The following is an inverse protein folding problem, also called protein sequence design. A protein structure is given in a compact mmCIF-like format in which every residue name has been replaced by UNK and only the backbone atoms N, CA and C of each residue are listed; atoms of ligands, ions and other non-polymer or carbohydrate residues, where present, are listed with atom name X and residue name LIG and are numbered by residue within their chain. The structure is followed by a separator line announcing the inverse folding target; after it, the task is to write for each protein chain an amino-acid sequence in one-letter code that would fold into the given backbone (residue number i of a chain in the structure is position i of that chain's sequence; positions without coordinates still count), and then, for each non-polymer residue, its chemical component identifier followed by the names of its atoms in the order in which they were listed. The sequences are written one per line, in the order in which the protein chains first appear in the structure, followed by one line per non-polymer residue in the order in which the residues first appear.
data_IF_247663536260
#
_entry.id   IF_247663536260
#
_cell.length_a   1.000
_cell.length_b   1.000
_cell.length_c   1.000
_cell.angle_alpha   90.00
_cell.angle_beta   90.00
_cell.angle_gamma   90.00
#
_symmetry.space_group_name_H-M   'P 1'
#
loop_
_entity.id
_entity.type
_entity.pdbx_description
1 polymer ?
#
# COMPACT_ATOMS: atom_id res chain seq x y z
N UNK A 1 -0.23 15.37 -1.14
CA UNK A 1 -0.67 14.87 -2.85
C UNK A 1 -1.35 13.12 -2.60
N UNK A 2 -1.49 12.46 -3.56
CA UNK A 2 -1.68 11.37 -3.56
C UNK A 2 -1.72 10.70 -4.66
N UNK A 3 -1.09 9.94 -5.11
CA UNK A 3 -0.60 8.86 -6.32
C UNK A 3 -1.13 7.73 -6.36
N UNK A 4 -1.64 6.75 -7.95
CA UNK A 4 -2.42 6.40 -8.12
C UNK A 4 -3.92 6.24 -7.39
N UNK A 5 -4.48 7.14 -7.47
CA UNK A 5 -5.93 7.43 -6.69
C UNK A 5 -6.96 6.93 -7.59
N UNK A 6 -6.60 6.45 -9.22
CA UNK A 6 -7.39 6.32 -9.85
C UNK A 6 -7.85 4.65 -9.73
N UNK A 7 -6.45 3.68 -9.17
CA UNK A 7 -6.20 2.34 -9.14
C UNK A 7 -7.69 1.44 -8.26
N UNK A 8 -7.63 0.66 -7.69
CA UNK A 8 -8.11 -0.25 -7.08
C UNK A 8 -8.01 0.03 -5.59
N UNK A 9 -7.63 0.62 -4.97
CA UNK A 9 -7.44 0.93 -3.76
C UNK A 9 -7.57 2.59 -4.02
N UNK A 10 -7.11 3.74 -4.48
CA UNK A 10 -7.02 5.04 -4.51
C UNK A 10 -8.35 5.18 -4.72
N UNK A 11 -9.71 4.80 -5.47
CA UNK A 11 -10.94 5.08 -5.76
C UNK A 11 -11.54 4.67 -4.81
N UNK A 12 -11.48 4.30 -3.44
CA UNK A 12 -12.07 4.59 -2.13
C UNK A 12 -11.18 5.47 -1.13
N UNK A 13 -9.39 5.27 -1.48
CA UNK A 13 -9.24 5.89 0.15
C UNK A 13 -9.29 7.45 -0.48
N UNK A 14 -9.29 7.71 -1.57
CA UNK A 14 -9.10 9.38 -1.64
C UNK A 14 -10.51 10.05 -1.36
N UNK A 15 -11.48 9.43 -1.98
CA UNK A 15 -13.05 9.61 -1.36
C UNK A 15 -13.14 10.09 0.01
N UNK A 16 -12.36 8.82 0.76
CA UNK A 16 -12.51 8.82 2.29
C UNK A 16 -11.97 9.96 2.68
N UNK A 17 -10.57 10.20 2.42
CA UNK A 17 -10.06 11.43 2.82
C UNK A 17 -10.28 12.77 2.38
N UNK A 18 -10.57 13.12 1.68
CA UNK A 18 -11.60 13.95 1.16
C UNK A 18 -12.51 14.34 2.10
N UNK A 19 -13.76 13.57 2.68
CA UNK A 19 -14.68 13.65 3.08
C UNK A 19 -14.31 14.02 4.55
N UNK A 20 -12.95 13.52 5.28
CA UNK A 20 -12.09 14.43 5.94
C UNK A 20 -11.70 16.02 6.13
N UNK A 21 -11.74 16.19 5.05
CA UNK A 21 -11.25 17.60 4.86
C UNK A 21 -9.70 17.63 4.62
N UNK A 22 -9.46 16.40 4.03
CA UNK A 22 -8.09 16.56 3.48
C UNK A 22 -8.21 17.78 1.75
N UNK A 23 -7.21 17.88 1.54
CA UNK A 23 -7.27 18.82 0.53
C UNK A 23 -6.00 17.90 -0.37
N UNK A 24 -6.51 17.04 -1.86
CA UNK A 24 -5.69 16.29 -2.28
C UNK A 24 -5.30 16.67 -3.99
N UNK A 25 -4.55 16.31 -4.23
CA UNK A 25 -4.05 16.19 -5.89
C UNK A 25 -3.62 14.83 -6.06
N UNK A 26 -4.19 14.68 -7.14
CA UNK A 26 -4.19 12.75 -7.11
C UNK A 26 -3.33 13.31 -8.79
N UNK A 27 -2.30 12.22 -8.63
CA UNK A 27 -1.52 11.76 -9.72
C UNK A 27 -1.73 10.50 -9.85
N UNK A 28 -2.06 10.27 -11.54
CA UNK A 28 -2.08 9.23 -11.92
C UNK A 28 -2.08 8.99 -13.73
N UNK A 29 -1.80 8.01 -13.96
CA UNK A 29 -2.31 8.72 -15.85
C UNK A 29 -3.73 8.25 -16.29
N UNK A 30 -4.10 8.38 -15.48
CA UNK A 30 -5.95 8.42 -15.52
C UNK A 30 -6.50 9.31 -14.67
N UNK A 31 -7.39 10.26 -15.05
CA UNK A 31 -8.29 11.03 -14.19
C UNK A 31 -9.33 9.92 -13.00
N UNK A 32 -9.16 11.00 -11.87
CA UNK A 32 -10.02 10.08 -10.85
C UNK A 32 -11.43 10.79 -10.80
N UNK A 33 -12.34 10.01 -10.88
CA UNK A 33 -14.07 10.62 -10.62
C UNK A 33 -14.04 10.66 -9.29
N UNK A 34 -13.79 11.94 -8.93
CA UNK A 34 -14.11 12.35 -7.57
C UNK A 34 -14.02 13.71 -6.98
N UNK A 35 -15.27 14.62 -6.85
CA UNK A 35 -15.73 15.72 -6.69
C UNK A 35 -14.57 16.67 -5.88
N UNK A 36 -13.99 17.32 -5.99
CA UNK A 36 -13.18 18.41 -5.21
C UNK A 36 -11.67 17.84 -5.37
N UNK A 37 -11.24 16.76 -6.10
CA UNK A 37 -10.21 16.24 -6.52
C UNK A 37 -9.79 16.54 -7.76
N UNK A 38 -8.24 17.54 -7.95
CA UNK A 38 -8.14 17.52 -9.46
C UNK A 38 -7.02 16.29 -9.60
N UNK A 39 -6.95 15.01 -10.72
CA UNK A 39 -5.95 14.76 -11.43
C UNK A 39 -4.90 15.32 -12.07
N UNK A 40 -3.63 15.80 -11.76
CA UNK A 40 -2.61 16.24 -12.94
C UNK A 40 -2.51 14.48 -13.56
N UNK A 41 -2.28 14.54 -14.56
CA UNK A 41 -2.04 12.87 -15.53
C UNK A 41 -0.50 13.40 -15.50
N UNK A 42 0.15 12.78 -14.67
CA UNK A 42 1.88 12.63 -14.16
C UNK A 42 2.38 10.85 -14.38
N UNK A 43 3.48 10.53 -15.19
CA UNK A 43 3.84 9.11 -15.03
C UNK A 43 4.94 9.34 -14.06
N UNK A 44 5.01 8.66 -12.84
CA UNK A 44 5.58 9.01 -11.81
C UNK A 44 6.80 8.24 -11.90
N UNK A 45 7.58 7.72 -13.04
CA UNK A 45 8.21 6.72 -13.67
C UNK A 45 9.48 8.39 -13.80
N UNK A 46 8.85 9.27 -14.23
CA UNK A 46 9.30 10.49 -14.55
C UNK A 46 9.85 11.38 -13.79
N UNK A 47 11.00 11.29 -13.17
CA UNK A 47 11.79 12.32 -12.03
C UNK A 47 11.29 13.54 -12.26
N UNK A 48 11.16 14.08 -13.57
CA UNK A 48 10.87 15.89 -13.38
C UNK A 48 9.40 15.75 -13.64
N UNK A 49 8.29 14.80 -13.83
CA UNK A 49 6.96 15.27 -13.77
C UNK A 49 6.54 15.04 -12.20
N UNK A 50 7.23 14.26 -11.24
CA UNK A 50 7.35 14.22 -9.88
C UNK A 50 7.56 15.62 -9.42
N UNK A 51 8.68 15.77 -9.90
CA UNK A 51 9.31 17.18 -8.89
C UNK A 51 8.60 18.41 -9.16
N UNK A 52 8.51 18.61 -10.67
CA UNK A 52 7.09 19.40 -11.01
C UNK A 52 5.77 19.30 -10.50
N UNK A 53 5.11 18.42 -10.29
CA UNK A 53 3.70 17.87 -9.63
C UNK A 53 4.17 18.06 -7.52
N UNK A 54 4.98 18.17 -7.03
CA UNK A 54 4.86 18.63 -6.10
C UNK A 54 5.26 19.91 -5.67
N UNK A 55 5.64 20.82 -6.81
CA UNK A 55 5.97 22.45 -6.56
C UNK A 55 5.11 22.77 -6.97
N UNK A 56 4.03 22.54 -7.55
CA UNK A 56 2.64 23.22 -8.44
C UNK A 56 1.84 23.41 -7.59
N UNK A 57 0.60 24.50 -8.08
CA UNK A 57 -0.41 24.67 -7.70
C UNK A 57 -1.49 23.16 -7.81
N UNK A 58 -2.47 23.51 -6.80
CA UNK A 58 -3.13 21.93 -6.79
C UNK A 58 -4.31 22.60 -7.70
N UNK A 59 -4.84 23.95 -8.00
CA UNK A 59 -6.21 23.96 -8.81
C UNK A 59 -5.53 25.53 -9.42
N UNK A 60 -6.29 25.92 -10.14
CA UNK A 60 -6.80 27.18 -10.88
C UNK A 60 -6.73 28.67 -9.96
N UNK A 61 -7.55 27.95 -8.51
CA UNK A 61 -7.78 28.65 -7.54
C UNK A 61 -6.65 29.55 -7.06
N UNK A 62 -5.83 28.55 -6.93
CA UNK A 62 -4.10 28.64 -6.56
C UNK A 62 -3.17 29.89 -7.13
N UNK A 63 -3.73 29.69 -8.78
CA UNK A 63 -3.03 30.72 -9.66
C UNK A 63 -3.69 32.27 -9.75
N UNK A 64 -5.09 32.12 -9.21
CA UNK A 64 -5.99 33.46 -8.73
C UNK A 64 -5.50 34.03 -7.38
N UNK A 65 -5.33 33.30 -6.48
CA UNK A 65 -4.89 33.86 -5.24
C UNK A 65 -3.69 34.96 -5.17
N UNK A 66 -2.66 34.51 -5.68
CA UNK A 66 -1.28 34.97 -5.78
C UNK A 66 -0.06 34.49 -4.47
N UNK A 67 -1.01 33.70 -4.38
CA UNK A 67 -0.34 33.08 -2.52
C UNK A 67 1.25 31.83 -2.96
N UNK A 68 1.14 31.69 -4.28
CA UNK A 68 2.29 31.13 -4.51
C UNK A 68 1.57 29.54 -4.41
N UNK A 69 2.67 28.67 -5.29
CA UNK A 69 2.46 27.29 -5.34
C UNK A 69 1.73 26.24 -3.23
N UNK A 70 0.54 25.27 -3.74
CA UNK A 70 0.50 25.06 -2.30
C UNK A 70 1.19 24.25 -1.71
N UNK A 71 1.41 24.75 -0.20
CA UNK A 71 2.64 23.63 0.51
C UNK A 71 1.68 21.96 0.61
N UNK A 72 2.60 21.62 0.25
CA UNK A 72 2.10 19.94 0.85
C UNK A 72 2.95 19.50 1.83
N UNK A 73 1.92 19.09 2.60
CA UNK A 73 2.03 18.37 4.00
C UNK A 73 2.59 17.11 4.27
N UNK A 74 1.73 16.27 3.07
CA UNK A 74 1.94 14.52 3.05
C UNK A 74 1.93 13.94 1.69
N UNK A 75 2.44 13.07 1.23
CA UNK A 75 2.72 12.12 0.07
C UNK A 75 2.30 10.91 0.38
N UNK A 76 0.84 10.32 -0.07
CA UNK A 76 0.26 9.30 -0.26
C UNK A 76 0.56 8.26 -1.39
N UNK A 77 1.74 7.46 -1.65
CA UNK A 77 1.97 6.95 -3.18
C UNK A 77 1.83 5.63 -2.95
N UNK A 78 0.81 5.19 -4.17
CA UNK A 78 0.09 4.16 -4.45
C UNK A 78 -0.12 3.89 -5.57
N UNK A 79 0.30 4.46 -6.49
CA UNK A 79 1.01 4.39 -7.98
C UNK A 79 1.73 3.03 -8.15
N UNK A 80 1.73 2.29 -8.54
CA UNK A 80 2.06 1.25 -8.86
C UNK A 80 1.48 0.21 -10.05
N UNK A 81 2.39 -0.75 -10.53
CA UNK A 81 1.62 -2.09 -11.43
C UNK A 81 1.69 -3.03 -10.17
N UNK A 82 0.24 -3.63 -9.72
CA UNK A 82 -0.53 -4.15 -8.55
C UNK A 82 -0.19 -5.27 -8.06
N UNK A 83 0.93 -6.21 -9.22
CA UNK A 83 1.03 -7.40 -9.59
C UNK A 83 1.65 -8.05 -10.45
N UNK A 84 1.85 -8.95 -10.83
CA UNK A 84 2.60 -9.69 -11.34
C UNK A 84 1.38 -10.32 -13.18
N UNK A 85 1.83 -10.75 -14.00
CA UNK A 85 1.00 -10.86 -15.18
C UNK A 85 0.09 -9.42 -15.35
N UNK A 86 0.44 -8.57 -15.36
CA UNK A 86 -0.03 -7.37 -16.21
C UNK A 86 0.72 -6.48 -17.02
N UNK A 87 2.35 -6.75 -16.60
CA UNK A 87 3.22 -6.16 -17.36
C UNK A 87 4.20 -7.46 -17.67
N UNK A 88 5.22 -7.06 -18.43
CA UNK A 88 6.84 -8.19 -18.39
C UNK A 88 7.46 -7.99 -16.84
N UNK A 89 7.71 -8.89 -16.66
CA UNK A 89 8.93 -8.54 -14.74
C UNK A 89 9.66 -7.39 -14.77
N UNK A 90 10.39 -7.18 -15.83
CA UNK A 90 11.37 -6.33 -15.64
C UNK A 90 10.56 -5.02 -15.75
N UNK A 91 9.36 -4.89 -16.10
CA UNK A 91 8.82 -3.66 -16.51
C UNK A 91 8.26 -3.42 -15.02
N UNK A 92 7.17 -4.29 -14.74
CA UNK A 92 6.64 -4.42 -13.00
C UNK A 92 8.14 -3.75 -12.40
N UNK A 93 9.01 -4.63 -12.38
CA UNK A 93 9.95 -4.22 -11.34
C UNK A 93 10.48 -3.25 -11.61
N UNK A 94 10.72 -2.99 -12.33
CA UNK A 94 11.72 -1.27 -12.88
C UNK A 94 10.55 -0.12 -12.71
N UNK A 95 9.40 0.19 -12.97
CA UNK A 95 8.84 1.23 -13.17
C UNK A 95 7.80 0.76 -11.26
N UNK A 96 7.91 0.28 -10.76
CA UNK A 96 7.57 0.01 -8.90
C UNK A 96 8.80 0.77 -8.58
N UNK A 97 9.94 0.18 -8.76
CA UNK A 97 11.35 0.43 -8.05
C UNK A 97 11.61 2.52 -8.08
N UNK A 98 11.36 2.69 -9.20
CA UNK A 98 11.84 3.72 -9.55
C UNK A 98 10.90 4.89 -9.43
N UNK A 99 8.72 4.62 -9.56
CA UNK A 99 8.78 4.93 -9.66
C UNK A 99 8.48 5.28 -7.38
N UNK A 100 8.75 4.63 -6.53
CA UNK A 100 8.56 5.03 -5.51
C UNK A 100 9.72 5.75 -5.20
N UNK A 101 10.88 5.52 -5.85
CA UNK A 101 12.42 6.19 -5.77
C UNK A 101 12.10 7.81 -5.95
N UNK A 102 11.56 8.06 -6.97
CA UNK A 102 11.48 9.23 -7.74
C UNK A 102 10.46 10.11 -6.47
N UNK A 103 9.06 9.65 -6.12
CA UNK A 103 8.65 9.92 -5.11
C UNK A 103 8.92 10.09 -3.95
N UNK A 104 9.52 9.03 -3.31
CA UNK A 104 10.49 9.77 -1.57
C UNK A 104 11.58 10.92 -1.90
N UNK A 105 11.87 11.11 -2.75
CA UNK A 105 13.20 11.79 -3.12
C UNK A 105 13.26 13.02 -3.40
N UNK A 106 11.81 13.09 -3.82
CA UNK A 106 11.30 14.60 -4.69
C UNK A 106 10.87 15.08 -3.30
N UNK A 107 9.73 14.55 -2.39
CA UNK A 107 9.20 14.61 -1.53
C UNK A 107 10.05 15.25 -0.53
N UNK A 108 11.37 14.35 0.01
CA UNK A 108 12.03 14.66 1.31
C UNK A 108 12.86 15.88 0.50
N UNK A 109 13.49 16.30 -0.71
CA UNK A 109 13.99 17.32 -1.28
C UNK A 109 13.13 18.59 -1.22
N UNK A 110 11.95 18.54 -1.07
CA UNK A 110 11.21 19.55 -1.47
C UNK A 110 10.47 19.85 0.36
N UNK A 111 11.20 19.26 1.18
CA UNK A 111 10.90 19.40 2.33
C UNK A 111 9.38 18.83 3.41
N UNK A 112 9.17 17.95 2.35
CA UNK A 112 7.73 17.07 2.69
C UNK A 112 8.19 15.72 3.82
N UNK A 113 7.54 15.44 5.19
CA UNK A 113 8.11 14.93 6.05
C UNK A 113 7.42 13.53 6.36
N UNK A 114 6.25 13.90 5.95
CA UNK A 114 5.11 12.70 6.28
C UNK A 114 4.61 12.12 4.71
N UNK A 115 5.23 10.71 4.73
CA UNK A 115 4.83 10.23 3.72
C UNK A 115 4.43 8.47 4.03
N UNK A 116 3.56 8.39 3.33
CA UNK A 116 2.59 6.86 3.12
C UNK A 116 3.09 6.33 2.14
N UNK A 117 3.73 4.96 2.28
CA UNK A 117 3.55 4.09 1.05
C UNK A 117 2.91 2.78 0.64
N UNK A 118 2.77 2.40 -0.69
CA UNK A 118 2.25 0.84 -0.77
C UNK A 118 2.79 0.09 -1.08
N UNK A 119 2.86 -0.94 0.25
CA UNK A 119 3.39 -2.42 0.27
C UNK A 119 3.16 -3.05 0.41
N UNK A 120 2.90 -4.55 0.01
CA UNK A 120 2.12 -5.33 -0.15
C UNK A 120 2.68 -7.05 0.70
N UNK A 121 1.22 -7.28 0.80
CA UNK A 121 1.42 -9.01 1.60
C UNK A 121 2.17 -9.69 0.64
N UNK A 122 2.27 -9.70 -0.35
CA UNK A 122 3.65 -10.17 -1.29
C UNK A 122 4.98 -9.97 -1.30
N UNK A 123 5.42 -9.37 -0.20
CA UNK A 123 6.66 -9.85 0.12
C UNK A 123 6.96 -10.25 1.70
N UNK A 124 5.97 -11.40 2.23
CA UNK A 124 5.72 -12.68 3.00
C UNK A 124 6.27 -13.61 1.62
N UNK A 125 6.47 -13.12 0.56
CA UNK A 125 7.09 -14.83 -0.15
C UNK A 125 6.05 -15.68 -0.89
N UNK A 126 4.89 -15.75 -0.03
CA UNK A 126 3.90 -16.63 -0.30
C UNK A 126 2.75 -16.64 -1.89
N UNK A 127 2.26 -15.43 -1.69
CA UNK A 127 1.32 -14.88 -2.59
C UNK A 127 1.75 -16.01 -4.09
N UNK A 128 2.86 -15.49 -4.49
CA UNK A 128 3.27 -15.64 -6.24
C UNK A 128 4.30 -16.51 -5.87
N UNK A 129 4.56 -17.34 -4.95
CA UNK A 129 5.42 -17.84 -5.24
C UNK A 129 5.24 -19.55 -6.25
N UNK A 130 6.54 -19.93 -6.58
CA UNK A 130 6.47 -21.13 -7.73
C UNK A 130 6.19 -22.10 -6.45
N UNK A 131 5.29 -23.29 -6.80
CA UNK A 131 5.15 -23.97 -6.27
C UNK A 131 3.86 -24.16 -4.84
N UNK A 132 3.80 -25.20 -4.15
CA UNK A 132 3.33 -25.28 -2.94
C UNK A 132 4.32 -24.96 -1.49
N UNK A 133 4.53 -23.49 -1.86
CA UNK A 133 5.36 -22.57 -0.68
C UNK A 133 4.61 -22.72 0.95
N UNK A 134 4.97 -22.91 1.73
CA UNK A 134 4.65 -22.39 3.22
C UNK A 134 5.21 -21.10 3.42
N UNK A 135 4.39 -20.93 5.02
CA UNK A 135 4.92 -19.94 5.89
C UNK A 135 5.97 -20.31 6.92
N UNK A 136 6.84 -19.73 6.71
CA UNK A 136 8.03 -19.87 7.73
C UNK A 136 7.29 -19.65 9.40
N UNK A 137 6.69 -19.33 9.22
CA UNK A 137 5.70 -19.15 10.90
C UNK A 137 4.39 -18.52 10.96
N UNK A 138 3.72 -18.31 11.73
CA UNK A 138 2.61 -18.08 12.00
C UNK A 138 2.66 -16.81 13.61
N UNK A 139 2.14 -16.13 14.02
CA UNK A 139 1.43 -15.17 13.23
C UNK A 139 2.53 -14.46 12.19
N UNK A 140 2.22 -13.47 11.10
CA UNK A 140 3.03 -12.81 10.35
C UNK A 140 2.98 -11.41 10.79
N UNK A 141 4.15 -11.10 11.42
CA UNK A 141 4.42 -9.71 11.61
C UNK A 141 4.99 -9.10 11.40
N UNK A 142 5.35 -7.92 11.10
CA UNK A 142 6.17 -6.79 10.61
C UNK A 142 7.31 -7.50 10.81
N UNK A 143 8.37 -7.96 11.39
CA UNK A 143 9.80 -8.27 11.11
C UNK A 143 9.86 -9.60 10.73
N UNK A 144 8.77 -10.47 10.46
CA UNK A 144 8.66 -11.63 9.70
C UNK A 144 9.56 -11.38 7.58
N UNK A 145 10.78 -12.46 8.04
CA UNK A 145 11.54 -12.34 7.08
C UNK A 145 10.32 -12.12 5.34
N UNK A 146 11.28 -11.47 4.90
CA UNK A 146 10.61 -11.30 3.40
C UNK A 146 11.55 -11.64 2.34
N UNK A 147 11.07 -12.68 1.62
CA UNK A 147 11.51 -13.39 0.41
C UNK A 147 10.72 -13.37 -0.59
N UNK A 148 10.25 -12.99 -1.35
CA UNK A 148 9.75 -12.94 -2.49
C UNK A 148 10.15 -13.52 -3.60
N UNK A 149 9.39 -14.28 -4.09
CA UNK A 149 10.14 -14.97 -5.48
C UNK A 149 9.93 -14.05 -7.09
N UNK A 150 8.91 -13.38 -6.97
CA UNK A 150 8.29 -12.44 -7.81
C UNK A 150 8.92 -11.27 -7.80
N UNK A 151 8.78 -10.61 -8.99
CA UNK A 151 9.13 -9.07 -9.96
C UNK A 151 8.01 -7.88 -8.90
N UNK A 152 6.93 -8.51 -8.69
CA UNK A 152 5.64 -7.20 -7.65
C UNK A 152 6.55 -7.35 -6.34
N UNK A 153 6.47 -8.96 -6.02
CA UNK A 153 6.72 -8.77 -4.01
C UNK A 153 8.35 -8.17 -4.34
N UNK A 154 9.16 -8.35 -4.95
CA UNK A 154 10.98 -8.23 -4.43
C UNK A 154 10.73 -6.79 -4.80
N UNK A 155 10.01 -6.10 -5.71
CA UNK A 155 9.94 -4.52 -6.14
C UNK A 155 9.39 -4.08 -4.59
N UNK A 156 8.21 -4.43 -3.91
CA UNK A 156 7.85 -4.04 -2.83
C UNK A 156 9.43 -4.03 -1.70
N UNK A 157 9.18 -4.90 -1.23
CA UNK A 157 10.32 -5.17 -0.36
C UNK A 157 11.65 -4.19 -0.98
N UNK A 158 12.23 -3.63 -2.22
CA UNK A 158 13.11 -2.99 -2.32
C UNK A 158 12.61 -1.38 -1.69
N UNK A 159 11.14 -1.49 -2.13
CA UNK A 159 10.62 -0.31 -1.89
C UNK A 159 10.65 0.49 -0.51
N UNK A 160 10.40 -0.68 0.42
CA UNK A 160 10.70 -0.68 1.82
C UNK A 160 12.24 -0.58 2.19
N UNK A 161 13.32 -0.67 1.96
CA UNK A 161 14.46 -0.41 1.90
C UNK A 161 14.55 0.62 1.82
N UNK A 162 13.98 1.51 0.29
CA UNK A 162 14.51 2.70 -0.12
C UNK A 162 13.73 3.63 0.82
N UNK A 163 12.24 3.83 1.70
CA UNK A 163 11.80 4.34 2.64
C UNK A 163 12.71 4.04 3.89
N UNK A 164 13.08 3.26 4.02
CA UNK A 164 14.16 3.09 5.19
C UNK A 164 15.32 3.84 5.45
N UNK A 165 16.14 4.06 4.25
CA UNK A 165 16.73 4.74 3.85
C UNK A 165 16.88 6.01 3.83
N UNK A 166 15.84 6.74 3.29
CA UNK A 166 15.31 8.25 3.15
C UNK A 166 15.11 8.41 4.69
N UNK A 167 14.00 7.57 5.30
CA UNK A 167 13.82 8.15 6.56
C UNK A 167 15.01 8.68 7.42
N UNK A 168 16.04 7.57 7.56
CA UNK A 168 17.40 7.71 8.30
C UNK A 168 18.16 8.87 7.89
N UNK A 169 18.01 9.23 6.71
CA UNK A 169 18.92 9.84 6.47
C UNK A 169 18.28 11.53 6.45
N UNK A 170 16.87 11.53 6.43
CA UNK A 170 15.80 12.93 6.45
C UNK A 170 15.70 12.99 7.75
N UNK A 171 14.99 12.37 8.54
CA UNK A 171 14.40 12.13 9.89
C UNK A 171 13.09 12.23 9.31
N UNK A 172 12.63 12.27 8.05
CA UNK A 172 11.14 12.20 7.74
C UNK A 172 10.31 10.85 8.27
N UNK A 173 8.96 10.88 8.56
CA UNK A 173 8.00 9.65 9.02
C UNK A 173 7.33 9.20 7.36
N UNK A 174 8.19 7.99 7.50
CA UNK A 174 7.57 7.22 6.03
C UNK A 174 7.49 6.17 6.48
N UNK A 175 5.83 5.44 6.26
CA UNK A 175 5.32 4.48 6.52
C UNK A 175 4.67 3.69 5.77
N UNK A 176 5.58 2.21 5.65
CA UNK A 176 5.11 1.58 4.57
C UNK A 176 4.12 0.59 4.66
N UNK A 177 2.91 0.31 3.97
CA UNK A 177 1.80 -0.21 4.33
C UNK A 177 1.78 -1.47 3.65
N UNK A 178 1.91 -2.93 3.95
CA UNK A 178 2.02 -3.92 3.40
C UNK A 178 0.26 -4.50 3.33
N UNK A 179 -0.23 -4.26 2.35
CA UNK A 179 -1.78 -3.87 2.05
C UNK A 179 -1.58 -5.73 1.88
N UNK A 180 -2.71 -6.27 2.42
CA UNK A 180 -3.39 -7.17 2.13
C UNK A 180 -4.27 -7.28 0.91
N UNK A 181 -4.96 -8.74 0.43
CA UNK A 181 -5.51 -8.45 -0.81
C UNK A 181 -6.89 -7.57 -0.53
N UNK A 182 -6.93 -6.43 -1.18
CA UNK A 182 -7.81 -5.28 -1.25
C UNK A 182 -9.87 -5.63 -1.93
N UNK A 183 -10.38 -5.62 -1.16
CA UNK A 183 -11.88 -6.12 -1.10
C UNK A 183 -12.72 -5.11 -1.39
N UNK A 184 -13.16 -5.31 -2.48
CA UNK A 184 -14.18 -3.63 -2.57
C UNK A 184 -15.71 -4.24 -2.43
N UNK A 185 -17.08 -3.40 -1.97
CA UNK A 185 -18.20 -3.72 -1.52
C UNK A 185 -18.76 -4.77 -2.13
N UNK A 186 -18.40 -5.05 -3.65
CA UNK A 186 -19.21 -5.78 -4.22
C UNK A 186 -18.47 -6.93 -4.60
N UNK A 187 -17.31 -7.08 -4.21
CA UNK A 187 -16.18 -8.20 -4.29
C UNK A 187 -16.45 -9.08 -2.70
N UNK A 188 -17.52 -8.73 -1.79
CA UNK A 188 -18.11 -9.61 -0.53
C UNK A 188 -18.71 -10.82 -0.94
N UNK A 189 -19.44 -11.03 -1.85
CA UNK A 189 -20.10 -11.70 -3.03
C UNK A 189 -19.54 -13.18 -2.75
N UNK A 190 -17.66 -12.86 -3.39
CA UNK A 190 -16.67 -14.14 -3.07
C UNK A 190 -16.39 -14.67 -1.89
N UNK A 191 -17.20 -13.68 -0.33
CA UNK A 191 -16.35 -14.89 0.55
C UNK A 191 -17.40 -16.19 0.49
N UNK A 192 -18.36 -16.42 0.43
CA UNK A 192 -19.25 -17.86 0.69
C UNK A 192 -17.79 -18.59 0.13
N UNK A 193 -17.68 -18.42 -1.11
CA UNK A 193 -16.68 -19.51 -1.99
C UNK A 193 -15.39 -19.52 -1.46
N UNK A 194 -14.87 -18.65 -0.69
CA UNK A 194 -13.47 -18.97 0.51
C UNK A 194 -14.06 -19.68 0.96
N UNK A 195 -14.70 -19.34 2.17
CA UNK A 195 -15.22 -20.18 3.03
C UNK A 195 -15.54 -22.00 3.20
N UNK A 196 -15.83 -21.97 1.78
CA UNK A 196 -16.17 -23.19 0.74
C UNK A 196 -15.16 -24.13 0.91
N UNK A 197 -14.36 -23.43 0.22
CA UNK A 197 -13.25 -23.95 -0.27
C UNK A 197 -11.65 -22.85 0.40
N UNK A 198 -11.15 -23.10 1.93
CA UNK A 198 -10.13 -21.92 2.55
C UNK A 198 -8.81 -21.98 1.64
N UNK A 199 -9.08 -23.20 1.00
CA UNK A 199 -7.37 -23.64 0.64
C UNK A 199 -6.99 -22.11 -0.95
N UNK A 200 -8.10 -21.96 -1.55
CA UNK A 200 -7.56 -20.90 -2.24
C UNK A 200 -7.41 -19.51 -1.51
N UNK A 201 -7.15 -19.56 -1.12
CA UNK A 201 -6.99 -17.77 0.08
C UNK A 201 -5.92 -18.40 1.22
N UNK A 202 -5.21 -19.83 0.75
CA UNK A 202 -3.79 -19.78 1.67
C UNK A 202 -2.72 -18.81 1.22
N UNK A 203 -2.56 -18.73 0.21
CA UNK A 203 -1.67 -17.85 -0.71
C UNK A 203 -1.64 -16.18 -0.11
N UNK A 204 -2.77 -15.57 0.25
CA UNK A 204 -2.95 -14.48 0.92
C UNK A 204 -2.73 -14.49 2.32
N UNK A 205 -2.53 -15.90 3.18
CA UNK A 205 -2.67 -16.19 4.66
C UNK A 205 -3.82 -16.00 5.48
N UNK A 206 -5.47 -16.14 4.34
CA UNK A 206 -6.52 -15.79 4.78
C UNK A 206 -6.65 -14.42 4.80
N UNK A 207 -5.83 -13.63 4.88
CA UNK A 207 -6.33 -11.83 5.17
C UNK A 207 -6.95 -11.37 3.94
N UNK A 208 -7.39 -10.16 4.19
CA UNK A 208 -7.62 -9.10 2.87
C UNK A 208 -7.74 -7.78 4.11
N UNK A 209 -8.00 -6.58 3.55
CA UNK A 209 -8.59 -5.65 3.42
C UNK A 209 -9.51 -4.69 3.19
N UNK A 210 -10.52 -4.53 3.62
CA UNK A 210 -11.83 -3.58 3.05
C UNK A 210 -11.14 -2.54 2.33
N UNK A 211 -11.38 -2.26 0.81
CA UNK A 211 -11.26 -0.78 0.48
C UNK A 211 -11.02 0.27 0.92
N UNK A 212 -12.20 0.38 1.56
CA UNK A 212 -12.96 1.56 2.77
C UNK A 212 -11.90 1.75 3.89
N UNK A 213 -11.74 0.60 5.10
CA UNK A 213 -10.95 0.89 5.69
C UNK A 213 -9.43 1.11 5.67
N UNK A 214 -9.25 0.57 4.54
CA UNK A 214 -7.87 0.89 4.03
C UNK A 214 -7.65 2.68 3.71
N UNK A 215 -8.54 3.37 4.18
CA UNK A 215 -8.89 5.11 4.11
C UNK A 215 -8.52 5.52 5.44
N UNK A 216 -9.02 4.37 6.45
CA UNK A 216 -8.44 4.87 7.72
C UNK A 216 -6.94 4.18 8.28
N UNK A 217 -6.48 3.23 7.89
CA UNK A 217 -4.96 3.06 8.11
C UNK A 217 -4.54 4.33 7.48
N UNK A 218 -4.63 4.78 6.21
CA UNK A 218 -3.56 6.25 5.64
C UNK A 218 -4.01 7.47 6.21
N UNK A 219 -5.04 7.48 6.96
CA UNK A 219 -5.08 8.43 7.84
C UNK A 219 -5.02 8.97 9.24
N UNK A 220 -4.81 7.73 10.00
CA UNK A 220 -4.08 7.26 10.99
C UNK A 220 -2.73 7.52 11.15
N UNK A 221 -1.88 7.09 9.64
CA UNK A 221 -0.38 7.39 9.25
C UNK A 221 0.03 8.54 9.36
N UNK A 222 -1.28 9.38 8.14
CA UNK A 222 -1.33 10.97 8.33
C UNK A 222 -0.95 11.65 9.54
N UNK A 223 -1.96 11.67 10.80
CA UNK A 223 -2.03 12.05 12.01
C UNK A 223 -0.86 11.40 13.14
N UNK A 224 -0.55 10.47 12.85
CA UNK A 224 0.74 9.57 13.76
C UNK A 224 2.13 10.54 13.21
N UNK A 225 2.46 11.46 14.48
CA UNK A 225 4.18 11.65 14.24
C UNK A 225 5.09 10.91 14.41
N UNK A 226 6.57 11.63 14.25
CA UNK A 226 7.71 10.97 14.76
C UNK A 226 8.10 9.48 14.91
N UNK A 227 7.45 8.65 14.07
CA UNK A 227 7.92 7.14 14.35
C UNK A 227 9.24 6.82 13.50
N UNK A 228 9.18 8.08 12.50
CA UNK A 228 10.45 7.77 11.94
C UNK A 228 9.77 6.85 10.60
N UNK A 229 10.54 5.94 10.27
CA UNK A 229 10.55 4.73 9.33
C UNK A 229 9.74 3.07 10.14
N UNK A 230 8.48 3.14 9.94
CA UNK A 230 7.69 2.01 10.10
C UNK A 230 6.95 1.25 8.60
N UNK A 231 6.99 -0.28 9.02
CA UNK A 231 5.95 -0.96 8.39
C UNK A 231 4.69 -1.79 9.22
N UNK A 232 3.72 -1.38 8.41
CA UNK A 232 2.21 -1.64 9.33
C UNK A 232 2.04 -2.99 8.01
N UNK A 233 1.45 -3.80 8.86
CA UNK A 233 0.15 -4.86 8.43
C UNK A 233 -0.85 -4.12 7.93
N UNK A 234 -1.36 -4.02 6.81
CA UNK A 234 -2.90 -3.14 6.52
C UNK A 234 -3.92 -4.22 6.37
N UNK A 235 -4.03 -4.82 7.11
CA UNK A 235 -5.63 -5.78 6.99
C UNK A 235 -6.25 -5.98 7.85
N UNK A 236 -7.41 -6.37 7.80
CA UNK A 236 -8.76 -6.36 8.74
C UNK A 236 -8.34 -7.64 10.21
N UNK A 237 -8.98 -7.27 10.97
CA UNK A 237 -9.18 -8.05 12.02
C UNK A 237 -9.73 -9.26 12.29
N UNK A 238 -10.12 -9.74 10.91
CA UNK A 238 -10.88 -11.06 10.83
C UNK A 238 -10.01 -11.55 9.04
N UNK A 239 -9.99 -13.01 9.52
CA UNK A 239 -10.33 -13.60 8.31
C UNK A 239 -10.90 -14.21 7.27
N UNK A 240 -10.85 -14.55 6.08
CA UNK A 240 -11.99 -15.86 5.29
C UNK A 240 -11.80 -16.94 5.50
N UNK A 241 -12.21 -16.88 6.88
CA UNK A 241 -12.82 -18.41 7.28
C UNK A 241 -13.38 -17.81 8.77
N UNK A 242 -14.26 -19.21 9.15
CA UNK A 242 -15.16 -19.01 10.53
C UNK A 242 -14.42 -19.75 11.48
N UNK A 243 -13.87 -20.57 11.28
CA UNK A 243 -13.16 -21.67 12.58
C UNK A 243 -12.11 -20.21 13.07
N UNK A 244 -11.77 -21.28 14.35
CA UNK A 244 -10.67 -20.30 15.23
C UNK A 244 -9.60 -20.37 14.93
N UNK A 245 -8.95 -19.20 14.64
CA UNK A 245 -7.52 -19.20 13.96
C UNK A 245 -6.87 -20.26 14.35
N UNK A 246 -6.32 -20.33 15.64
CA UNK A 246 -5.31 -21.38 15.74
C UNK A 246 -5.18 -23.26 15.31
N UNK A 247 -6.45 -23.46 15.00
CA UNK A 247 -7.14 -24.58 15.01
C UNK A 247 -7.42 -24.89 13.20
N UNK A 248 -7.80 -23.77 12.93
CA UNK A 248 -8.10 -23.68 11.00
C UNK A 248 -5.80 -23.98 10.56
N UNK A 249 -5.07 -23.34 11.16
CA UNK A 249 -4.39 -22.82 10.58
C UNK A 249 -3.02 -24.17 10.99
N UNK A 250 -2.95 -24.66 11.65
CA UNK A 250 -3.14 -26.08 12.09
C UNK A 250 -3.65 -26.98 11.07
N UNK A 251 -4.79 -26.78 11.00
CA UNK A 251 -5.26 -28.11 9.49
C UNK A 251 -4.64 -27.44 8.24
N UNK A 252 -4.64 -26.33 8.20
CA UNK A 252 -4.59 -25.90 6.44
C UNK A 252 -2.67 -25.61 6.48
N UNK A 253 -1.90 -25.41 8.04
CA UNK A 253 -0.69 -25.42 7.40
C UNK A 253 0.08 -25.71 8.63
N UNK A 254 0.10 -27.46 8.40
CA UNK A 254 0.65 -28.58 10.14
C UNK A 254 1.84 -28.40 10.10
N UNK A 255 2.77 -28.16 9.24
CA UNK A 255 4.16 -28.15 9.18
C UNK A 255 4.81 -26.59 9.60
N UNK A 256 4.11 -25.81 9.38
CA UNK A 256 4.63 -24.45 9.93
C UNK A 256 4.24 -24.02 11.99
N UNK A 257 5.36 -23.56 11.62
CA UNK A 257 5.88 -23.40 13.06
C UNK A 257 4.93 -22.25 13.35
N UNK A 258 4.06 -22.13 15.20
CA UNK A 258 3.46 -20.96 15.63
C UNK A 258 4.48 -20.40 16.81
N UNK A 259 5.14 -19.11 16.17
CA UNK A 259 5.56 -18.55 17.45
C UNK A 259 4.95 -18.20 18.88
N UNK A 260 3.71 -17.65 18.74
CA UNK A 260 3.23 -17.75 20.19
C UNK A 260 1.70 -18.52 19.99
N UNK A 261 1.07 -18.65 20.83
CA UNK A 261 -0.51 -18.66 20.94
C UNK A 261 -1.16 -18.16 20.14
N UNK A 262 -2.35 -18.04 18.62
CA UNK A 262 -3.16 -17.01 18.44
C UNK A 262 -4.64 -16.91 19.33
N UNK A 263 -5.01 -16.17 19.05
CA UNK A 263 -6.76 -16.37 20.07
C UNK A 263 -7.62 -15.39 18.80
N UNK A 264 -8.83 -15.99 19.48
CA UNK A 264 -9.96 -15.83 18.12
C UNK A 264 -9.85 -15.65 17.02
N UNK A 265 -9.75 -14.58 16.01
CA UNK A 265 -9.61 -14.28 14.52
C UNK A 265 -8.49 -13.52 14.23
N UNK A 266 -6.93 -13.90 14.65
CA UNK A 266 -5.55 -12.94 14.93
C UNK A 266 -5.01 -13.08 13.26
#
# INVERSE_FOLDING_TARGET
VFTGGSGKAGRHVVPWLRARGYDILNLDLKPLDCQGVNTLITDVTDSGQVFNALSMHFDFGGYETGKGPAKIDAVVHFAAIPRVLIQPDNVTYSANVISTYNVIEAAVKLGIRKIVIASSETTYGVWFAEGDKDFHHFPLEEDYDTDPMDSYGLSKVINEKTARAFAMRSGADIYALRIGNVIEPHEYDLFPGFMADPMTRKRNAWSYIDARDLGQIVHLCLEKDGLGYQVFNAVNDTITAREDTEGFLKRCCPKTPHRRALKGQE
#
